data_IF_934245851324
#
_entry.id   IF_934245851324
#
_cell.length_a   1.000
_cell.length_b   1.000
_cell.length_c   1.000
_cell.angle_alpha   90.00
_cell.angle_beta   90.00
_cell.angle_gamma   90.00
#
_symmetry.space_group_name_H-M   'P 1'
#
loop_
_entity.id
_entity.type
_entity.pdbx_description
1 polymer ?
#
# COMPACT_ATOMS: atom_id res chain seq x y z
N UNK A 1 -17.77 6.95 12.30
CA UNK A 1 -16.97 5.81 11.33
C UNK A 1 -17.22 6.06 10.03
N UNK A 2 -16.43 6.34 9.01
CA UNK A 2 -17.25 6.32 7.60
C UNK A 2 -16.51 5.12 6.96
N UNK A 3 -18.10 4.72 6.70
CA UNK A 3 -18.45 3.45 5.86
C UNK A 3 -17.82 3.08 4.75
N UNK A 4 -16.71 2.08 4.88
CA UNK A 4 -15.70 1.94 3.46
C UNK A 4 -16.52 1.86 2.14
N UNK A 5 -16.28 1.96 1.06
CA UNK A 5 -17.27 1.60 0.05
C UNK A 5 -16.79 0.52 -0.49
N UNK A 6 -17.27 0.05 -1.81
CA UNK A 6 -17.14 -1.42 -2.43
C UNK A 6 -15.63 -1.60 -2.78
N UNK A 7 -15.14 -0.71 -3.88
CA UNK A 7 -14.12 -0.67 -3.95
C UNK A 7 -12.68 -0.63 -3.02
N UNK A 8 -13.34 -0.09 -1.37
CA UNK A 8 -11.99 -0.32 -0.71
C UNK A 8 -11.84 -1.54 -0.17
N UNK A 9 -13.20 -2.15 0.05
CA UNK A 9 -13.30 -3.39 0.40
C UNK A 9 -12.64 -3.85 -0.10
N UNK A 10 -12.43 -4.43 -1.21
CA UNK A 10 -11.98 -5.08 -2.35
C UNK A 10 -10.37 -5.08 -2.16
N UNK A 11 -10.21 -3.60 -2.62
CA UNK A 11 -8.93 -3.42 -2.19
C UNK A 11 -7.74 -4.01 -0.78
N UNK A 12 -8.88 -3.94 0.49
CA UNK A 12 -8.35 -4.73 1.42
C UNK A 12 -8.25 -5.64 1.48
N UNK A 13 -9.49 -6.40 0.66
CA UNK A 13 -9.67 -7.96 0.46
C UNK A 13 -7.92 -8.70 -0.40
N UNK A 14 -7.92 -7.82 -1.71
CA UNK A 14 -6.52 -8.16 -2.36
C UNK A 14 -5.15 -7.60 -1.40
N UNK A 15 -5.27 -6.74 -0.86
CA UNK A 15 -4.26 -6.29 0.28
C UNK A 15 -3.79 -7.66 1.11
N UNK A 16 -5.06 -8.35 2.21
CA UNK A 16 -5.08 -9.27 2.79
C UNK A 16 -4.56 -10.48 2.23
N UNK A 17 -5.47 -11.42 1.03
CA UNK A 17 -4.95 -12.41 0.28
C UNK A 17 -3.12 -12.06 -0.07
N UNK A 18 -2.56 -11.03 -0.24
CA UNK A 18 -1.19 -10.73 -1.06
C UNK A 18 -0.36 -10.73 0.58
N UNK A 19 -0.97 -10.33 1.37
CA UNK A 19 -0.10 -10.35 2.66
C UNK A 19 -0.19 -11.76 2.91
N UNK A 20 -1.00 -12.51 3.00
CA UNK A 20 -0.57 -13.94 3.63
C UNK A 20 -0.17 -14.41 1.99
N UNK A 21 0.05 -14.58 1.23
CA UNK A 21 0.48 -15.26 -0.14
C UNK A 21 2.26 -14.89 0.69
N UNK A 22 2.57 -13.58 0.56
CA UNK A 22 3.72 -13.28 0.55
C UNK A 22 4.36 -14.00 2.22
N UNK A 23 3.94 -14.37 3.17
CA UNK A 23 4.50 -15.38 4.02
C UNK A 23 5.10 -17.01 3.52
N UNK A 24 4.00 -17.05 2.29
CA UNK A 24 4.51 -18.50 1.68
C UNK A 24 5.84 -18.04 0.83
N UNK A 25 5.74 -16.99 0.10
CA UNK A 25 7.07 -16.59 -0.32
C UNK A 25 7.31 -15.06 -0.47
N UNK A 26 8.45 -14.50 0.05
CA UNK A 26 9.48 -13.85 0.80
C UNK A 26 9.34 -12.81 -0.82
N UNK A 27 9.88 -13.90 -1.85
CA UNK A 27 9.63 -12.71 -3.07
C UNK A 27 8.97 -12.28 -3.56
N UNK A 28 7.18 -12.64 -3.44
CA UNK A 28 6.40 -11.93 -3.62
C UNK A 28 5.94 -10.80 -2.76
N UNK A 29 6.66 -10.65 -1.75
CA UNK A 29 6.49 -9.53 -0.77
C UNK A 29 6.97 -8.20 -1.18
N UNK A 30 8.44 -8.48 -2.49
CA UNK A 30 9.15 -6.83 -2.43
C UNK A 30 7.91 -6.58 -3.76
N UNK A 31 7.52 -7.54 -4.19
CA UNK A 31 6.50 -6.98 -5.48
C UNK A 31 5.29 -6.34 -5.12
N UNK A 32 5.13 -6.72 -3.95
CA UNK A 32 3.70 -6.22 -3.53
C UNK A 32 3.94 -4.83 -2.72
N UNK A 33 5.32 -4.55 -2.17
CA UNK A 33 5.58 -3.64 -1.64
C UNK A 33 5.98 -2.48 -2.48
N UNK A 34 6.46 -2.84 -3.54
CA UNK A 34 6.50 -2.31 -4.63
C UNK A 34 5.13 -1.29 -5.34
N UNK A 35 4.61 -2.11 -5.89
CA UNK A 35 3.33 -2.13 -6.33
C UNK A 35 2.23 -0.87 -5.00
N UNK A 36 2.28 -1.06 -3.57
CA UNK A 36 1.79 -0.35 -2.97
C UNK A 36 2.29 1.35 -2.92
N UNK A 37 4.07 1.30 -3.38
CA UNK A 37 4.25 2.23 -3.07
C UNK A 37 3.85 3.06 -4.26
N UNK A 38 4.08 2.33 -5.77
CA UNK A 38 3.36 3.56 -7.00
C UNK A 38 1.60 4.14 -6.43
N UNK A 39 1.07 2.80 -6.34
CA UNK A 39 0.34 3.67 -5.65
C UNK A 39 -0.42 4.81 -4.97
N UNK A 40 0.56 4.71 -3.85
CA UNK A 40 0.52 5.98 -2.63
C UNK A 40 1.48 6.98 -3.58
N UNK A 41 2.27 6.79 -4.48
CA UNK A 41 3.19 7.97 -4.86
C UNK A 41 2.55 8.53 -6.28
N UNK A 42 0.98 7.50 -6.75
CA UNK A 42 0.26 8.16 -7.34
C UNK A 42 -1.02 8.77 -6.62
N UNK A 43 -1.29 8.45 -5.33
CA UNK A 43 -1.90 9.66 -4.38
C UNK A 43 -1.25 10.60 -3.75
N UNK A 44 -0.30 10.77 -3.90
CA UNK A 44 0.54 11.92 -3.37
C UNK A 44 1.03 12.92 -4.35
N UNK A 45 0.96 12.55 -5.53
CA UNK A 45 0.85 13.08 -6.82
C UNK A 45 -0.40 13.71 -7.17
N UNK A 46 -1.40 13.29 -6.91
CA UNK A 46 -2.65 13.99 -7.27
C UNK A 46 -3.36 13.16 -6.25
N UNK A 47 -3.21 13.88 -4.73
CA UNK A 47 -4.45 14.10 -3.57
C UNK A 47 -5.54 14.37 -3.90
N UNK A 48 -6.60 13.73 -3.09
CA UNK A 48 -8.33 13.54 -3.25
C UNK A 48 -8.24 15.47 -2.30
N UNK A 49 -9.33 16.23 -2.26
CA UNK A 49 -9.61 17.24 -2.05
C UNK A 49 -9.90 16.64 -0.24
N UNK A 50 -8.73 17.02 0.42
CA UNK A 50 -8.95 17.91 2.12
C UNK A 50 -8.12 16.15 2.68
N UNK A 51 -7.17 15.56 1.77
CA UNK A 51 -5.89 14.30 2.28
C UNK A 51 -4.50 15.29 2.42
N UNK A 52 -4.11 15.30 3.36
CA UNK A 52 -2.54 15.92 3.47
C UNK A 52 -1.92 14.47 2.74
N UNK A 53 -1.11 15.57 1.98
CA UNK A 53 -0.07 14.80 0.83
C UNK A 53 0.90 14.41 1.82
N UNK A 54 1.44 14.48 3.24
CA UNK A 54 2.79 14.18 3.95
C UNK A 54 2.44 13.28 4.15
N UNK A 55 0.76 12.77 4.52
CA UNK A 55 1.14 11.11 5.28
C UNK A 55 0.78 10.18 4.12
N UNK A 56 0.73 10.26 3.11
CA UNK A 56 0.85 9.91 1.89
C UNK A 56 2.08 9.40 1.41
N UNK A 57 3.25 10.51 1.80
CA UNK A 57 4.51 10.27 1.83
C UNK A 57 5.26 9.44 2.61
N UNK A 58 4.98 9.48 3.52
CA UNK A 58 4.89 8.80 5.03
C UNK A 58 5.13 7.54 4.90
N UNK A 59 3.74 6.89 4.35
CA UNK A 59 3.33 5.53 3.77
C UNK A 59 4.18 4.92 2.82
N UNK A 60 4.54 6.39 1.28
CA UNK A 60 5.72 5.60 0.75
C UNK A 60 6.69 5.33 1.77
N UNK A 61 7.28 6.17 2.06
CA UNK A 61 8.82 6.01 2.90
C UNK A 61 8.62 4.58 3.52
N UNK A 62 7.64 4.32 4.48
CA UNK A 62 7.40 2.95 5.47
C UNK A 62 7.75 1.98 4.49
N UNK A 63 6.79 2.06 3.34
CA UNK A 63 6.68 1.15 2.41
C UNK A 63 7.75 0.81 1.35
N UNK A 64 8.91 1.90 1.25
CA UNK A 64 10.05 1.70 0.41
C UNK A 64 11.04 1.39 1.57
N UNK A 65 11.29 1.26 2.85
CA UNK A 65 11.94 0.69 3.56
C UNK A 65 11.75 -0.68 4.12
N UNK A 66 10.23 -1.40 4.17
CA UNK A 66 9.94 -2.30 4.10
C UNK A 66 10.44 -3.00 2.94
N UNK A 67 10.47 -2.87 1.58
CA UNK A 67 10.66 -3.40 0.82
C UNK A 67 12.31 -3.79 1.00
N UNK A 68 13.29 -2.52 1.22
CA UNK A 68 14.83 -2.81 1.12
C UNK A 68 14.94 -3.68 2.57
N UNK A 69 14.38 -3.38 3.73
CA UNK A 69 14.37 -4.45 4.74
C UNK A 69 13.98 -6.25 4.58
N UNK A 70 13.06 -6.55 3.48
CA UNK A 70 12.66 -7.45 2.95
C UNK A 70 13.42 -8.56 2.61
N UNK A 71 14.52 -9.31 3.20
CA UNK A 71 15.43 -10.01 2.88
C UNK A 71 15.24 -11.72 2.94
#
# INVERSE_FOLDING_TARGET
MPKLSMTEWILLGIGLIILIASFFERSLFRYMFLTFALAFVYRAVRPKEGEKRSWNLLIVLILLAGFLFAR
#
